data_IF_574842129760
#
_entry.id   IF_574842129760
#
_cell.length_a   1.000
_cell.length_b   1.000
_cell.length_c   1.000
_cell.angle_alpha   90.00
_cell.angle_beta   90.00
_cell.angle_gamma   90.00
#
_symmetry.space_group_name_H-M   'P 1'
#
loop_
_entity.id
_entity.type
_entity.pdbx_description
1 polymer ?
#
# COMPACT_ATOMS: atom_id res chain seq x y z
N UNK A 1 -23.54 -9.72 13.86
CA UNK A 1 -22.27 -10.50 13.25
C UNK A 1 -22.24 -9.96 12.07
N UNK A 2 -20.70 -9.71 12.34
CA UNK A 2 -20.38 -9.27 10.41
C UNK A 2 -20.14 -10.23 9.27
N UNK A 3 -20.48 -9.85 8.20
CA UNK A 3 -20.81 -10.60 7.25
C UNK A 3 -19.68 -11.33 6.71
N UNK A 4 -19.65 -12.54 6.38
CA UNK A 4 -18.38 -13.21 5.67
C UNK A 4 -17.31 -12.12 4.69
N UNK A 5 -18.05 -11.51 3.73
CA UNK A 5 -17.16 -10.39 3.31
C UNK A 5 -16.68 -9.58 3.83
N UNK A 6 -17.05 -9.01 4.88
CA UNK A 6 -16.89 -8.13 5.69
C UNK A 6 -15.12 -8.90 6.57
N UNK A 7 -15.12 -9.95 6.77
CA UNK A 7 -14.21 -10.75 7.66
C UNK A 7 -13.26 -10.64 6.59
N UNK A 8 -13.38 -11.12 5.49
CA UNK A 8 -12.26 -11.15 4.09
C UNK A 8 -11.73 -9.80 3.96
N UNK A 9 -12.57 -9.24 3.53
CA UNK A 9 -12.00 -7.47 3.69
C UNK A 9 -10.53 -7.69 4.63
N UNK A 10 -11.55 -7.34 6.24
CA UNK A 10 -10.23 -7.00 7.31
C UNK A 10 -9.29 -7.66 7.30
N UNK A 11 -8.99 -9.10 7.07
CA UNK A 11 -8.09 -10.27 6.33
C UNK A 11 -7.25 -10.07 5.27
N UNK A 12 -7.65 -9.14 3.82
CA UNK A 12 -7.14 -8.39 2.96
C UNK A 12 -6.01 -6.89 3.50
N UNK A 13 -7.02 -6.24 4.18
CA UNK A 13 -6.40 -4.52 4.77
C UNK A 13 -5.37 -5.33 6.04
N UNK A 14 -4.96 -6.70 6.31
CA UNK A 14 -3.93 -7.13 7.05
C UNK A 14 -2.81 -7.54 6.85
N UNK A 15 -3.19 -8.35 5.26
CA UNK A 15 -2.05 -8.72 4.22
C UNK A 15 -1.37 -7.67 3.68
N UNK A 16 -2.04 -6.70 3.41
CA UNK A 16 -1.53 -5.30 3.02
C UNK A 16 -0.62 -4.52 4.01
N UNK A 17 -1.13 -4.40 5.19
CA UNK A 17 0.04 -3.92 6.24
C UNK A 17 1.38 -4.49 6.41
N UNK A 18 0.84 -5.88 6.75
CA UNK A 18 2.20 -7.09 6.58
C UNK A 18 3.17 -6.62 5.25
N UNK A 19 2.67 -7.08 3.77
CA UNK A 19 2.72 -6.45 2.43
C UNK A 19 3.55 -5.72 2.70
N UNK A 20 3.30 -4.23 3.37
CA UNK A 20 3.73 -3.01 3.24
C UNK A 20 5.52 -3.08 4.21
N UNK A 21 4.76 -3.76 5.70
CA UNK A 21 6.36 -3.95 6.51
C UNK A 21 7.09 -4.48 5.94
N UNK A 22 6.91 -5.60 4.80
CA UNK A 22 8.28 -6.44 4.57
C UNK A 22 8.65 -6.15 3.38
N UNK A 23 8.04 -5.38 2.21
CA UNK A 23 8.61 -4.76 1.54
C UNK A 23 8.04 -6.26 -0.12
N UNK A 24 6.97 -6.90 0.37
CA UNK A 24 7.14 -8.22 -0.17
C UNK A 24 5.53 -8.25 -0.20
N UNK A 25 4.87 -9.60 -1.07
CA UNK A 25 4.02 -9.98 -0.94
C UNK A 25 3.71 -10.90 -0.21
N UNK A 26 2.79 -10.65 1.18
CA UNK A 26 2.42 -11.75 1.73
C UNK A 26 1.26 -12.61 1.42
N UNK A 27 1.34 -14.01 1.46
CA UNK A 27 0.90 -14.65 1.55
C UNK A 27 -0.19 -15.76 2.47
N UNK A 28 -1.09 -15.54 1.75
CA UNK A 28 -2.41 -16.02 2.98
C UNK A 28 -2.59 -17.61 3.20
N UNK A 29 -1.91 -18.33 3.78
CA UNK A 29 -1.81 -19.61 3.53
C UNK A 29 -2.96 -20.69 3.83
N UNK A 30 -3.83 -19.91 5.05
CA UNK A 30 -5.10 -20.54 5.17
C UNK A 30 -6.00 -19.52 6.42
N UNK A 31 -7.38 -19.40 5.88
CA UNK A 31 -8.14 -18.31 6.76
C UNK A 31 -9.12 -19.53 6.98
N UNK A 32 -9.32 -19.48 8.75
CA UNK A 32 -10.19 -19.87 9.37
C UNK A 32 -11.51 -18.88 10.48
N UNK A 33 -12.22 -19.38 9.81
CA UNK A 33 -13.52 -18.46 10.76
C UNK A 33 -13.87 -19.36 12.04
N UNK A 34 -14.33 -18.78 12.85
CA UNK A 34 -15.15 -19.40 14.07
C UNK A 34 -16.56 -18.67 14.04
N UNK A 35 -17.74 -19.78 14.23
CA UNK A 35 -19.21 -19.32 14.56
C UNK A 35 -19.67 -19.96 15.38
N UNK A 36 -20.12 -19.38 16.68
CA UNK A 36 -20.60 -20.36 17.87
C UNK A 36 -21.52 -21.14 17.57
N UNK A 37 -22.15 -20.93 16.01
CA UNK A 37 -23.17 -22.36 16.10
C UNK A 37 -22.63 -23.70 15.25
N UNK A 38 -21.27 -23.21 14.50
CA UNK A 38 -20.78 -24.33 14.22
C UNK A 38 -19.42 -25.23 15.14
N UNK A 39 -19.94 -26.34 15.10
CA UNK A 39 -19.46 -27.47 16.39
C UNK A 39 -19.19 -28.27 16.16
N UNK A 40 -17.90 -29.30 16.32
CA UNK A 40 -18.07 -30.71 16.35
C UNK A 40 -18.55 -30.97 17.43
N UNK A 41 -19.41 -32.26 17.11
CA UNK A 41 -20.11 -33.12 18.82
C UNK A 41 -19.83 -34.58 18.07
N UNK A 42 -19.35 -35.62 18.82
CA UNK A 42 -19.50 -37.04 18.19
C UNK A 42 -20.24 -37.96 18.58
N UNK A 43 -20.85 -37.39 19.85
CA UNK A 43 -21.99 -37.96 20.03
C UNK A 43 -23.01 -36.97 21.24
N UNK A 44 -24.11 -37.56 21.20
CA UNK A 44 -24.92 -36.65 21.98
C UNK A 44 -24.83 -35.87 23.63
N UNK A 45 -23.80 -36.37 23.73
CA UNK A 45 -23.12 -36.54 24.99
C UNK A 45 -21.84 -36.08 25.02
N UNK A 46 -21.46 -35.55 24.14
CA UNK A 46 -19.89 -35.30 24.31
C UNK A 46 -19.59 -33.66 24.15
N UNK A 47 -18.93 -33.67 24.46
CA UNK A 47 -18.73 -31.85 24.88
C UNK A 47 -18.39 -31.48 23.44
N UNK A 48 -19.42 -30.17 23.30
CA UNK A 48 -19.59 -29.47 22.02
C UNK A 48 -17.90 -28.79 21.97
N UNK A 49 -16.92 -28.84 20.78
CA UNK A 49 -16.32 -28.63 20.40
C UNK A 49 -16.07 -27.69 19.50
N UNK A 50 -15.73 -26.03 19.50
CA UNK A 50 -15.36 -25.39 17.88
C UNK A 50 -15.03 -25.98 16.78
N UNK A 51 -15.44 -25.99 15.83
CA UNK A 51 -14.75 -26.58 14.28
C UNK A 51 -14.95 -24.86 13.55
N UNK A 52 -13.49 -25.11 13.10
CA UNK A 52 -13.26 -23.95 12.32
C UNK A 52 -14.20 -24.52 10.86
N UNK A 53 -14.16 -22.89 10.26
CA UNK A 53 -15.13 -22.81 9.16
C UNK A 53 -13.62 -22.24 8.11
N UNK A 54 -13.13 -23.79 7.48
CA UNK A 54 -11.86 -23.24 6.05
C UNK A 54 -12.43 -22.68 5.53
N UNK A 55 -11.99 -21.56 5.04
CA UNK A 55 -12.22 -20.74 3.83
C UNK A 55 -10.89 -20.40 3.13
N UNK A 56 -11.13 -21.53 2.04
CA UNK A 56 -9.99 -21.66 0.78
C UNK A 56 -9.70 -19.86 -0.25
N UNK A 57 -8.99 -19.29 -0.07
CA UNK A 57 -8.82 -17.84 -0.21
C UNK A 57 -8.61 -18.61 -1.85
N UNK A 58 -9.52 -17.54 -3.02
CA UNK A 58 -8.85 -17.77 -4.52
C UNK A 58 -7.70 -17.23 -5.36
N UNK A 59 -7.46 -16.07 -4.15
CA UNK A 59 -6.71 -15.02 -4.86
C UNK A 59 -5.23 -15.13 -4.23
N UNK A 60 -4.61 -16.06 -3.76
CA UNK A 60 -3.53 -15.89 -3.01
C UNK A 60 -2.17 -15.28 -4.69
N UNK A 61 -2.17 -13.93 -3.98
CA UNK A 61 -0.85 -13.10 -4.27
C UNK A 61 0.22 -13.98 -3.74
N UNK A 62 1.24 -14.34 -3.84
CA UNK A 62 2.53 -15.04 -3.88
C UNK A 62 3.53 -14.22 -3.89
N UNK A 63 4.73 -14.78 -2.62
CA UNK A 63 6.14 -13.97 -2.94
C UNK A 63 6.63 -14.92 -3.77
N UNK A 64 7.44 -14.69 -5.20
CA UNK A 64 7.73 -15.24 -5.64
C UNK A 64 9.88 -15.37 -6.08
N UNK A 65 10.07 -14.64 -4.70
CA UNK A 65 11.68 -14.33 -4.64
C UNK A 65 12.29 -15.21 -4.60
N UNK A 66 13.44 -15.27 -4.46
CA UNK A 66 14.69 -16.52 -4.26
C UNK A 66 14.65 -17.62 -2.81
N UNK A 67 14.06 -16.57 -1.33
CA UNK A 67 13.70 -16.67 -0.90
C UNK A 67 12.44 -16.15 0.24
N UNK A 68 11.41 -17.01 -0.54
CA UNK A 68 9.58 -16.38 -0.01
C UNK A 68 9.55 -16.81 1.94
N UNK A 69 9.96 -17.75 2.08
CA UNK A 69 9.98 -18.24 4.07
C UNK A 69 11.44 -16.82 4.28
N UNK A 70 11.97 -16.64 4.31
CA UNK A 70 13.32 -16.26 4.76
C UNK A 70 13.01 -14.04 4.85
N UNK A 71 12.57 -13.94 5.92
CA UNK A 71 12.55 -12.91 6.00
C UNK A 71 13.34 -12.30 7.66
N UNK A 72 14.87 -11.15 7.27
CA UNK A 72 15.55 -10.99 8.15
C UNK A 72 14.58 -9.44 8.36
N UNK A 73 15.44 -9.07 9.85
CA UNK A 73 14.57 -7.79 10.39
C UNK A 73 15.12 -6.37 10.32
N UNK A 74 16.36 -6.99 9.73
CA UNK A 74 16.75 -5.65 8.18
C UNK A 74 16.16 -5.44 7.02
N UNK A 75 15.36 -6.28 6.40
CA UNK A 75 14.59 -6.61 5.63
C UNK A 75 13.06 -5.85 5.49
N UNK A 76 12.89 -5.23 6.84
CA UNK A 76 11.43 -5.10 7.24
C UNK A 76 11.50 -3.62 7.32
N UNK A 77 10.56 -2.89 6.81
CA UNK A 77 11.13 -1.49 7.14
C UNK A 77 10.31 -1.19 8.68
N UNK A 78 9.15 -2.09 8.90
CA UNK A 78 9.20 -1.75 10.45
C UNK A 78 8.49 -3.37 10.82
N UNK A 79 8.19 -3.48 12.57
CA UNK A 79 7.75 -4.49 13.16
C UNK A 79 6.79 -4.41 13.39
N UNK A 80 5.99 -5.48 14.22
CA UNK A 80 4.59 -5.30 15.28
C UNK A 80 5.10 -4.26 16.12
N UNK A 81 6.04 -4.61 16.79
CA UNK A 81 6.43 -3.89 18.25
C UNK A 81 6.19 -2.39 17.74
N UNK A 82 7.48 -1.96 16.76
CA UNK A 82 7.54 -0.77 16.47
C UNK A 82 6.12 -0.07 15.71
N UNK A 83 5.18 -0.97 15.11
CA UNK A 83 3.92 -0.61 14.50
C UNK A 83 2.74 0.08 15.66
N UNK A 84 3.26 -0.26 17.29
CA UNK A 84 2.60 -0.10 18.42
C UNK A 84 1.57 -1.41 18.50
N UNK A 85 2.08 -2.61 17.92
CA UNK A 85 1.00 -3.60 18.49
C UNK A 85 -0.39 -3.80 18.19
N UNK A 86 -0.99 -4.43 18.75
CA UNK A 86 -2.45 -4.68 18.58
C UNK A 86 -3.58 -3.44 18.37
N UNK A 87 -3.18 -2.65 19.12
CA UNK A 87 -3.36 -1.18 18.83
C UNK A 87 -3.10 -0.75 17.56
N UNK A 88 -1.69 -0.18 17.14
CA UNK A 88 -1.45 0.19 15.95
C UNK A 88 -2.25 -0.67 14.69
N UNK A 89 -2.52 -2.10 14.85
CA UNK A 89 -3.43 -2.84 14.02
C UNK A 89 -4.83 -2.18 14.18
N UNK A 90 -5.06 -1.96 15.09
CA UNK A 90 -6.65 -1.61 15.01
C UNK A 90 -6.44 -0.15 14.60
N UNK A 91 -5.54 0.66 14.97
CA UNK A 91 -5.52 2.12 14.39
C UNK A 91 -5.22 2.20 12.49
N UNK A 92 -4.80 0.80 11.85
CA UNK A 92 -4.50 0.58 10.98
C UNK A 92 -6.15 0.32 10.14
N UNK A 93 -6.59 -0.54 10.72
CA UNK A 93 -8.34 -1.45 10.51
C UNK A 93 -8.78 -0.51 10.04
N UNK A 94 -9.26 0.38 11.21
CA UNK A 94 -9.98 1.62 10.95
C UNK A 94 -9.24 2.77 9.51
N UNK A 95 -8.36 2.93 9.74
CA UNK A 95 -7.59 3.99 8.19
C UNK A 95 -8.04 3.10 7.12
N UNK A 96 -7.96 1.93 6.83
CA UNK A 96 -7.65 1.18 5.64
C UNK A 96 -9.15 0.74 5.56
N UNK A 97 -10.38 0.82 6.66
CA UNK A 97 -11.52 0.59 6.22
C UNK A 97 -12.20 2.12 5.26
N UNK A 98 -11.76 3.55 5.72
CA UNK A 98 -11.81 4.57 5.39
C UNK A 98 -11.45 4.16 4.13
N UNK A 99 -10.49 4.24 3.50
CA UNK A 99 -9.80 4.58 2.63
C UNK A 99 -9.96 2.88 1.74
N UNK A 100 -10.14 2.21 2.05
CA UNK A 100 -10.59 0.86 1.22
C UNK A 100 -10.34 0.79 -0.15
N UNK A 101 -11.27 1.66 -1.00
CA UNK A 101 -11.46 1.45 -2.29
C UNK A 101 -9.93 1.90 -2.93
N UNK A 102 -9.11 2.96 -2.02
CA UNK A 102 -7.90 3.42 -2.45
C UNK A 102 -7.03 2.68 -1.75
N UNK A 103 -6.73 1.82 -0.85
CA UNK A 103 -5.72 1.05 -0.70
C UNK A 103 -5.95 -0.56 -1.54
N UNK A 104 -7.15 -0.94 -1.66
CA UNK A 104 -7.29 -2.14 -2.62
C UNK A 104 -6.40 -1.86 -4.11
N UNK A 105 -6.55 -0.74 -4.51
CA UNK A 105 -6.72 -0.69 -5.93
C UNK A 105 -4.72 -0.28 -6.03
N UNK A 106 -4.02 0.64 -4.53
CA UNK A 106 -2.94 0.81 -4.78
C UNK A 106 -2.19 -0.86 -4.18
N UNK A 107 -2.61 -1.55 -3.73
CA UNK A 107 -2.15 -2.85 -3.13
C UNK A 107 -2.30 -3.74 -4.23
N UNK A 108 -3.41 -4.12 -5.21
CA UNK A 108 -3.67 -4.78 -6.79
C UNK A 108 -2.90 -4.39 -7.28
N UNK A 109 -2.03 -3.10 -7.60
CA UNK A 109 -0.97 -2.77 -8.79
C UNK A 109 0.34 -3.26 -8.27
N UNK A 110 0.28 -3.29 -6.93
CA UNK A 110 1.80 -4.35 -6.18
C UNK A 110 1.41 -6.14 -6.26
N UNK A 111 -0.03 -6.81 -5.97
CA UNK A 111 0.26 -7.90 -6.38
C UNK A 111 -0.04 -8.19 -8.15
N UNK A 112 -0.04 -7.48 -9.09
CA UNK A 112 -0.53 -7.67 -10.24
C UNK A 112 0.73 -7.85 -10.72
N UNK A 113 1.34 -9.14 -11.23
CA UNK A 113 2.44 -9.71 -11.64
C UNK A 113 2.63 -8.76 -13.25
N UNK A 114 1.30 -8.49 -14.41
CA UNK A 114 1.47 -8.58 -15.53
C UNK A 114 0.99 -6.92 -15.77
N UNK A 115 0.23 -6.00 -14.86
CA UNK A 115 0.19 -4.84 -14.88
C UNK A 115 1.10 -3.66 -15.74
N UNK A 116 0.42 -2.95 -16.78
CA UNK A 116 1.48 -2.28 -17.61
C UNK A 116 1.68 -1.15 -16.57
N UNK A 117 3.12 -0.58 -16.50
CA UNK A 117 3.62 0.26 -15.65
C UNK A 117 2.81 2.00 -15.57
N UNK A 118 2.11 2.04 -16.85
CA UNK A 118 0.87 3.09 -16.71
C UNK A 118 -0.13 3.10 -16.25
N UNK A 119 -0.58 1.71 -15.98
CA UNK A 119 -1.70 1.69 -15.02
C UNK A 119 -1.34 1.65 -13.92
N UNK A 120 -0.17 1.37 -13.30
CA UNK A 120 0.05 1.64 -11.98
C UNK A 120 0.33 2.77 -11.78
N UNK A 121 0.68 3.63 -12.36
CA UNK A 121 0.87 5.08 -12.19
C UNK A 121 -1.21 5.98 -12.06
N UNK A 122 -1.58 5.72 -12.96
CA UNK A 122 -2.48 6.19 -12.76
C UNK A 122 -3.60 5.47 -11.69
N UNK A 123 -3.16 4.49 -11.32
CA UNK A 123 -4.16 4.05 -10.23
C UNK A 123 -3.70 4.46 -9.03
N UNK A 124 -2.23 4.51 -9.07
CA UNK A 124 -1.66 4.96 -7.48
C UNK A 124 -2.17 6.65 -7.61
N UNK A 125 -1.66 7.34 -8.33
CA UNK A 125 -2.51 8.81 -8.51
C UNK A 125 -4.09 8.92 -8.66
N UNK A 126 -4.74 8.46 -8.91
CA UNK A 126 -6.24 8.01 -8.63
C UNK A 126 -6.66 7.79 -7.19
N UNK A 127 -6.26 7.05 -6.37
CA UNK A 127 -5.91 6.49 -4.83
C UNK A 127 -5.40 7.82 -4.22
N UNK A 128 -4.54 8.65 -4.26
CA UNK A 128 -4.02 9.69 -4.23
C UNK A 128 -5.33 10.75 -4.09
N UNK A 129 -5.38 10.82 -4.93
CA UNK A 129 -6.42 12.23 -5.28
C UNK A 129 -7.90 11.85 -4.84
N UNK A 130 -7.81 10.60 -4.41
CA UNK A 130 -8.94 10.32 -3.39
C UNK A 130 -9.11 10.31 -1.91
N UNK A 131 -7.81 10.24 -1.83
CA UNK A 131 -7.53 10.19 -0.42
C UNK A 131 -7.36 11.81 0.39
N UNK A 132 -7.17 12.51 -0.67
CA UNK A 132 -7.03 14.25 -0.42
C UNK A 132 -8.24 14.28 -0.43
N UNK A 133 -9.15 14.16 -1.05
CA UNK A 133 -10.44 14.14 -1.04
C UNK A 133 -11.05 14.12 0.10
N UNK A 134 -10.99 12.56 0.34
CA UNK A 134 -11.61 12.56 1.86
C UNK A 134 -10.94 12.88 2.99
N UNK A 135 -9.73 13.04 3.28
CA UNK A 135 -8.81 13.73 5.00
C UNK A 135 -8.94 15.09 3.98
N UNK A 136 -9.01 15.88 3.30
CA UNK A 136 -9.28 17.51 3.43
C UNK A 136 -11.23 17.79 3.02
N UNK A 137 -11.91 17.27 2.41
CA UNK A 137 -13.09 17.81 2.16
C UNK A 137 -13.17 18.64 0.84
N UNK A 138 -12.29 18.81 0.48
CA UNK A 138 -12.11 19.40 -0.91
C UNK A 138 -12.06 19.04 -2.22
N UNK A 139 -13.16 18.81 -3.19
CA UNK A 139 -13.26 17.94 -4.16
C UNK A 139 -12.29 19.05 -5.71
N UNK A 140 -12.08 20.56 -5.44
CA UNK A 140 -11.90 21.03 -6.53
C UNK A 140 -10.65 21.59 -6.87
N UNK A 141 -9.90 21.02 -5.73
CA UNK A 141 -8.39 20.91 -5.81
C UNK A 141 -7.99 20.61 -6.94
N UNK A 142 -6.93 21.45 -8.20
CA UNK A 142 -6.12 20.89 -9.32
C UNK A 142 -4.96 19.73 -8.79
N UNK A 143 -4.62 19.16 -9.72
CA UNK A 143 -3.67 17.54 -9.44
C UNK A 143 -2.83 17.93 -8.42
N UNK A 144 -2.05 18.56 -8.95
CA UNK A 144 -0.56 18.96 -8.09
C UNK A 144 -0.48 19.62 -6.64
N UNK A 145 -1.80 20.25 -6.75
CA UNK A 145 -1.92 20.80 -5.52
C UNK A 145 -2.58 19.87 -4.40
N UNK A 146 -3.02 19.07 -4.93
CA UNK A 146 -3.55 17.55 -3.91
C UNK A 146 -2.30 16.71 -3.61
N UNK A 147 -1.11 16.36 -4.68
CA UNK A 147 0.23 15.70 -4.36
C UNK A 147 0.77 16.35 -3.16
N UNK A 148 1.02 17.91 -4.00
CA UNK A 148 2.07 18.96 -2.52
C UNK A 148 1.34 18.72 -1.28
N UNK A 149 -0.28 18.86 -1.07
CA UNK A 149 -0.82 18.57 -0.02
C UNK A 149 -0.75 16.93 0.78
N UNK A 150 -0.83 15.88 -0.21
CA UNK A 150 0.06 14.58 0.22
C UNK A 150 1.25 14.55 0.97
N UNK A 151 2.17 14.78 -0.26
CA UNK A 151 3.16 14.97 0.54
C UNK A 151 3.62 15.78 1.79
N UNK A 152 3.06 17.02 2.19
CA UNK A 152 3.31 17.80 3.67
C UNK A 152 2.58 16.45 4.25
N UNK A 153 1.22 16.03 4.14
CA UNK A 153 0.99 14.72 4.98
C UNK A 153 1.81 13.59 5.20
N UNK A 154 2.84 13.14 4.56
CA UNK A 154 4.00 12.48 4.36
C UNK A 154 4.97 12.68 5.33
N UNK A 155 5.09 14.00 4.93
CA UNK A 155 6.52 14.55 5.62
C UNK A 155 8.05 14.25 5.30
N UNK A 156 9.11 14.23 6.30
CA UNK A 156 10.80 14.36 6.11
C UNK A 156 10.60 13.56 5.01
N UNK A 157 10.42 11.84 5.66
CA UNK A 157 10.64 10.31 4.29
C UNK A 157 10.12 10.77 3.19
N UNK A 158 9.19 11.19 2.74
CA UNK A 158 8.95 11.82 1.56
C UNK A 158 9.51 12.55 0.61
N UNK A 159 9.64 13.57 1.08
CA UNK A 159 10.85 14.49 0.85
C UNK A 159 11.71 14.02 0.76
N UNK A 160 12.70 13.21 1.58
CA UNK A 160 13.88 12.80 1.14
C UNK A 160 13.53 11.91 -0.24
N UNK A 161 12.87 11.19 0.05
CA UNK A 161 12.74 10.37 -1.25
C UNK A 161 12.69 10.93 -2.79
N UNK A 162 12.22 11.91 -3.03
CA UNK A 162 11.94 12.57 -4.34
C UNK A 162 12.58 13.62 -4.48
N UNK A 163 13.34 14.36 -3.36
CA UNK A 163 13.67 15.79 -3.02
C UNK A 163 13.21 16.86 -3.29
N UNK A 164 13.08 17.38 -4.94
CA UNK A 164 11.53 18.11 -5.14
C UNK A 164 10.85 18.55 -5.58
N UNK A 165 9.44 18.25 -4.69
CA UNK A 165 8.17 18.42 -4.92
C UNK A 165 7.52 19.02 -5.69
N UNK A 166 8.02 20.08 -5.71
CA UNK A 166 7.58 20.99 -6.77
C UNK A 166 7.51 20.29 -7.98
N UNK A 167 8.93 19.47 -8.56
CA UNK A 167 9.19 19.34 -9.92
C UNK A 167 8.58 17.60 -10.06
N UNK A 168 8.67 17.19 -9.08
CA UNK A 168 7.96 15.95 -8.85
C UNK A 168 7.13 15.87 -9.22
N UNK A 169 5.90 16.94 -8.94
CA UNK A 169 4.56 16.80 -9.05
C UNK A 169 4.41 16.99 -10.06
N UNK A 170 5.06 18.20 -10.79
CA UNK A 170 4.62 18.59 -12.19
C UNK A 170 5.31 17.21 -13.23
N UNK A 171 6.26 16.85 -13.20
CA UNK A 171 6.68 15.36 -13.65
C UNK A 171 5.31 14.49 -13.80
N UNK A 172 4.38 14.18 -12.77
CA UNK A 172 3.97 13.43 -12.26
C UNK A 172 2.09 13.73 -13.17
N UNK A 173 2.05 15.13 -12.85
CA UNK A 173 0.94 15.37 -13.85
C UNK A 173 1.33 15.20 -15.01
N UNK A 174 2.04 15.67 -15.59
CA UNK A 174 2.58 15.46 -17.24
C UNK A 174 2.22 13.89 -17.72
N UNK A 175 2.80 12.71 -16.79
CA UNK A 175 2.91 11.69 -17.37
C UNK A 175 1.34 11.35 -17.09
N UNK A 176 0.68 11.28 -15.94
CA UNK A 176 -0.81 10.86 -16.02
C UNK A 176 -1.23 11.41 -17.02
N UNK A 177 -1.09 13.16 -17.78
CA UNK A 177 -2.20 13.37 -18.61
C UNK A 177 -1.61 13.00 -19.82
N UNK A 178 -0.51 12.83 -20.02
CA UNK A 178 0.15 11.96 -21.32
C UNK A 178 -0.39 10.47 -21.79
N UNK A 179 -0.87 9.77 -20.70
CA UNK A 179 -1.28 8.43 -20.52
C UNK A 179 -2.53 8.73 -20.83
N UNK A 180 -3.09 9.58 -19.89
CA UNK A 180 -4.90 9.76 -19.72
C UNK A 180 -5.90 9.93 -21.72
N UNK A 181 -4.68 11.00 -22.00
CA UNK A 181 -5.22 11.58 -23.07
C UNK A 181 -4.14 10.77 -24.68
N UNK A 182 -3.57 9.55 -24.28
CA UNK A 182 -3.28 8.96 -25.22
C UNK A 182 -2.39 9.40 -26.03
N UNK A 183 -1.74 10.51 -25.55
CA UNK A 183 -1.00 11.80 -26.76
C UNK A 183 0.58 10.75 -26.87
N UNK A 184 1.15 9.92 -26.52
CA UNK A 184 2.08 8.69 -26.87
C UNK A 184 3.13 10.12 -26.62
N UNK A 185 3.48 11.19 -26.44
CA UNK A 185 4.53 11.83 -26.76
C UNK A 185 5.39 11.63 -25.43
N UNK A 186 5.35 10.84 -24.16
CA UNK A 186 5.92 10.77 -23.65
C UNK A 186 7.27 9.02 -23.59
N UNK A 187 6.70 8.76 -24.52
CA UNK A 187 7.01 7.14 -24.62
C UNK A 187 8.25 7.43 -25.37
N UNK A 188 8.98 8.47 -25.32
CA UNK A 188 10.36 8.63 -25.66
C UNK A 188 11.17 8.10 -24.38
N UNK A 189 10.66 8.35 -23.27
CA UNK A 189 11.13 7.76 -22.02
C UNK A 189 11.08 6.50 -21.96
N UNK A 190 12.01 5.95 -20.58
CA UNK A 190 12.63 4.40 -20.45
C UNK A 190 11.44 4.08 -19.47
N UNK A 191 10.73 2.76 -19.79
CA UNK A 191 9.36 2.69 -19.17
C UNK A 191 10.24 2.32 -17.56
N UNK A 192 11.32 2.19 -17.86
CA UNK A 192 12.15 2.44 -16.25
C UNK A 192 11.89 4.01 -15.41
N UNK A 193 11.85 4.85 -15.56
CA UNK A 193 11.84 6.48 -15.52
C UNK A 193 10.22 5.83 -14.79
N UNK A 194 9.20 5.60 -15.19
CA UNK A 194 7.45 5.46 -15.48
C UNK A 194 7.20 4.74 -13.95
N UNK A 195 8.20 3.37 -13.92
CA UNK A 195 8.05 2.38 -12.90
C UNK A 195 8.63 3.02 -11.93
N UNK A 196 9.90 3.98 -11.34
CA UNK A 196 9.99 4.69 -10.55
C UNK A 196 9.41 5.76 -10.23
N UNK A 197 8.64 6.33 -11.00
CA UNK A 197 7.93 7.72 -10.47
C UNK A 197 6.34 7.23 -10.12
N UNK A 198 6.09 5.91 -10.68
CA UNK A 198 4.73 4.81 -10.04
C UNK A 198 4.91 4.25 -8.58
N UNK A 199 6.54 3.90 -8.79
CA UNK A 199 6.68 3.65 -6.83
C UNK A 199 6.61 4.94 -5.97
N UNK A 200 7.31 5.74 -6.31
CA UNK A 200 7.04 6.95 -5.38
C UNK A 200 6.00 7.32 -5.01
N UNK A 201 4.88 6.86 -6.41
CA UNK A 201 3.27 7.72 -5.87
C UNK A 201 2.87 6.53 -5.07
N UNK A 202 2.85 5.07 -4.90
CA UNK A 202 3.00 4.29 -3.58
C UNK A 202 3.58 4.42 -2.34
N UNK A 203 4.41 4.91 -2.67
CA UNK A 203 5.23 5.44 -0.60
C UNK A 203 4.59 6.69 -0.62
N UNK A 204 4.37 7.68 -1.48
CA UNK A 204 3.36 8.84 -0.94
C UNK A 204 2.00 8.07 -0.23
N UNK A 205 1.31 7.60 -1.00
CA UNK A 205 -0.06 6.58 -0.45
C UNK A 205 0.43 5.97 0.90
N UNK A 206 1.42 4.67 1.00
CA UNK A 206 1.45 4.65 2.16
C UNK A 206 1.95 5.42 3.47
N UNK A 207 2.65 6.01 2.79
CA UNK A 207 3.41 7.27 4.63
C UNK A 207 2.02 8.14 4.29
N UNK A 208 0.95 8.56 3.45
CA UNK A 208 0.15 9.07 4.25
C UNK A 208 -1.07 8.54 4.88
N UNK A 209 -1.19 7.25 4.29
CA UNK A 209 -2.11 6.04 5.21
C UNK A 209 -1.57 5.36 6.79
N UNK A 210 0.00 5.69 6.81
CA UNK A 210 0.70 5.71 7.95
C UNK A 210 0.31 6.93 9.21
N UNK A 211 0.09 8.28 8.47
CA UNK A 211 -0.23 9.15 9.17
C UNK A 211 -1.60 9.02 9.36
N UNK A 212 -2.54 8.81 9.14
CA UNK A 212 -3.95 8.63 8.97
C UNK A 212 -4.44 7.45 10.33
N UNK A 213 -3.40 6.75 9.79
CA UNK A 213 -3.46 5.48 10.96
C UNK A 213 -2.54 6.09 12.43
N UNK A 214 -2.06 7.17 12.69
CA UNK A 214 -1.31 7.61 13.52
C UNK A 214 -0.14 6.43 14.16
N UNK A 215 0.54 6.10 12.80
CA UNK A 215 2.05 5.05 13.18
C UNK A 215 2.90 5.86 13.96
N UNK A 216 3.40 4.65 15.15
CA UNK A 216 4.37 5.59 16.09
C UNK A 216 5.87 6.31 15.00
N UNK A 217 6.22 7.17 15.15
CA UNK A 217 7.74 8.19 15.01
C UNK A 217 8.92 7.11 14.68
N UNK A 218 8.94 6.00 15.47
CA UNK A 218 9.99 5.12 14.73
C UNK A 218 9.64 4.22 13.72
N UNK A 219 8.10 3.70 12.88
CA UNK A 219 8.19 3.39 12.21
C UNK A 219 8.70 4.20 10.74
N UNK A 220 8.64 5.47 10.86
CA UNK A 220 9.06 6.55 9.73
C UNK A 220 10.26 6.84 9.92
N UNK A 221 11.32 6.80 11.29
CA UNK A 221 12.60 6.66 10.87
C UNK A 221 12.98 5.60 10.16
N UNK A 222 12.63 4.10 10.45
CA UNK A 222 13.22 2.99 9.89
C UNK A 222 12.58 2.67 8.49
N UNK A 223 11.74 3.42 7.78
CA UNK A 223 11.45 3.57 6.33
C UNK A 223 12.39 4.56 5.67
N UNK A 224 12.33 5.73 6.60
CA UNK A 224 13.83 6.54 6.12
C UNK A 224 15.18 6.27 6.06
N UNK A 225 15.61 5.00 7.24
CA UNK A 225 17.01 4.87 7.13
C UNK A 225 16.77 3.44 6.69
N UNK A 226 15.88 2.88 5.76
CA UNK A 226 15.81 1.46 4.87
C UNK A 226 16.64 1.61 3.74
N UNK A 227 17.86 0.60 3.29
CA UNK A 227 18.33 1.00 2.12
C UNK A 227 17.55 0.74 0.72
N UNK A 228 16.19 0.10 1.13
CA UNK A 228 15.31 -0.04 -0.36
C UNK A 228 15.19 1.37 -0.83
N UNK A 229 14.42 2.11 0.05
CA UNK A 229 14.33 3.41 0.25
C UNK A 229 14.88 4.70 -0.52
N UNK A 230 16.61 4.21 0.40
CA UNK A 230 17.52 5.37 -0.22
C UNK A 230 17.61 4.95 -1.76
N UNK A 231 18.03 3.46 -2.16
CA UNK A 231 18.04 3.55 -3.79
C UNK A 231 17.40 3.70 -4.42
N UNK A 232 16.23 3.04 -4.28
CA UNK A 232 14.87 4.27 -5.13
C UNK A 232 14.58 5.58 -5.16
N UNK A 233 15.39 6.42 -4.01
CA UNK A 233 15.41 7.97 -3.86
C UNK A 233 16.48 8.46 -5.12
N UNK A 234 17.19 7.84 -4.99
CA UNK A 234 18.31 7.57 -6.17
C UNK A 234 17.90 7.48 -7.96
N UNK A 235 17.06 6.09 -7.58
CA UNK A 235 16.47 6.55 -9.01
C UNK A 235 15.52 7.54 -9.26
N UNK A 236 14.05 7.68 -8.25
CA UNK A 236 13.01 9.07 -8.39
C UNK A 236 13.72 9.92 -9.06
N UNK A 237 14.60 10.67 -8.22
CA UNK A 237 15.51 11.41 -8.15
C UNK A 237 15.86 12.05 -9.85
N UNK A 238 16.53 11.22 -10.44
CA UNK A 238 16.89 10.71 -11.56
C UNK A 238 16.09 10.94 -12.94
N UNK A 239 14.99 10.17 -12.63
CA UNK A 239 13.67 10.09 -13.61
C UNK A 239 13.05 11.19 -13.61
N UNK A 240 13.08 12.17 -12.32
CA UNK A 240 12.47 14.01 -12.08
C UNK A 240 13.73 14.16 -13.50
N UNK A 241 14.49 13.97 -12.84
CA UNK A 241 15.28 15.61 -13.78
C UNK A 241 15.67 15.00 -14.87
N UNK A 242 15.51 13.56 -15.80
CA UNK A 242 15.59 13.39 -16.88
C UNK A 242 14.00 13.82 -18.14
N UNK A 243 13.18 14.20 -16.91
CA UNK A 243 11.90 14.51 -17.41
C UNK A 243 11.73 16.03 -17.50
N UNK A 244 12.35 16.48 -16.61
CA UNK A 244 12.24 18.27 -16.76
C UNK A 244 13.06 18.82 -18.03
#
# INVERSE_FOLDING_TARGET
MRALDDLIDIASDLQDLVSIAINRTADIDALGFWHPSVYWQPTPEAKKSPKPVEYFVPWNARDTGPTPRGLQAHEMFFTYPDFGGIDGIGRWLRSAWRHRGGLGRVMASRYARQMLVSDRLLNRAAALEAFDREVTGFAGSKFKTRMKRCADLAGAPFAGLVGDIDAWAEVIRLDRDDIAHHFGRRMKHSSADQFFLAESLYWLFILCMLRDCQAPAKVYQRIADHQALDWLGHRVQSAVQNRR
#
